data_IF_306757314030
#
_entry.id   IF_306757314030
#
_cell.length_a   1.000
_cell.length_b   1.000
_cell.length_c   1.000
_cell.angle_alpha   90.00
_cell.angle_beta   90.00
_cell.angle_gamma   90.00
#
_symmetry.space_group_name_H-M   'P 1'
#
loop_
_entity.id
_entity.type
_entity.pdbx_description
1 polymer ?
#
# COMPACT_ATOMS: atom_id res chain seq x y z
N UNK A 1 -3.05 2.92 -43.13
CA UNK A 1 -2.19 3.60 -43.18
C UNK A 1 -2.31 3.65 -41.63
N UNK A 2 -1.24 2.99 -40.91
CA UNK A 2 -1.60 3.35 -39.17
C UNK A 2 0.04 4.37 -39.23
N UNK A 3 -0.55 5.27 -38.67
CA UNK A 3 1.05 6.18 -38.65
C UNK A 3 1.43 5.88 -36.96
N UNK A 4 2.37 5.45 -36.86
CA UNK A 4 2.95 5.04 -35.37
C UNK A 4 3.19 6.25 -35.04
N UNK A 5 2.35 7.17 -33.92
CA UNK A 5 2.47 8.23 -33.64
C UNK A 5 3.96 8.35 -32.87
N UNK A 6 5.22 8.83 -33.40
CA UNK A 6 6.77 8.61 -32.87
C UNK A 6 6.95 9.60 -31.49
N UNK A 7 6.35 8.63 -30.52
CA UNK A 7 6.96 9.88 -29.60
C UNK A 7 8.07 10.01 -29.17
N UNK A 8 8.49 11.22 -30.01
CA UNK A 8 9.96 11.42 -29.44
C UNK A 8 9.95 11.96 -27.81
N UNK A 9 10.63 10.61 -27.40
CA UNK A 9 11.40 11.17 -26.04
C UNK A 9 11.99 12.17 -26.03
N UNK A 10 11.65 12.61 -24.84
CA UNK A 10 12.60 13.84 -24.42
C UNK A 10 13.84 14.10 -24.44
N UNK A 11 14.53 14.66 -25.33
CA UNK A 11 15.81 14.69 -25.37
C UNK A 11 17.04 14.96 -24.41
N UNK A 12 16.18 15.28 -23.16
CA UNK A 12 16.95 15.54 -21.53
C UNK A 12 18.02 14.93 -21.43
N UNK A 13 19.68 15.12 -21.25
CA UNK A 13 20.64 14.52 -21.12
C UNK A 13 20.37 13.64 -19.26
N UNK A 14 20.58 12.67 -19.25
CA UNK A 14 20.53 12.02 -18.33
C UNK A 14 20.98 12.12 -16.76
N UNK A 15 22.02 13.19 -16.78
CA UNK A 15 22.64 13.82 -15.72
C UNK A 15 21.72 15.04 -15.40
N UNK A 16 21.40 15.93 -16.38
CA UNK A 16 20.44 16.98 -16.09
C UNK A 16 19.02 16.79 -15.56
N UNK A 17 18.64 15.37 -15.88
CA UNK A 17 17.39 14.76 -15.33
C UNK A 17 17.31 14.79 -14.15
N UNK A 18 18.46 14.02 -13.46
CA UNK A 18 18.68 13.38 -12.22
C UNK A 18 19.01 15.14 -11.40
N UNK A 19 19.92 15.58 -11.87
CA UNK A 19 20.11 16.96 -11.00
C UNK A 19 19.04 17.70 -10.81
N UNK A 20 18.17 18.08 -12.04
CA UNK A 20 17.01 18.59 -11.92
C UNK A 20 15.57 17.86 -10.65
N UNK A 21 15.89 16.36 -10.86
CA UNK A 21 14.96 16.06 -9.99
C UNK A 21 15.44 15.79 -8.27
N UNK A 22 17.11 15.66 -8.25
CA UNK A 22 17.09 15.74 -6.73
C UNK A 22 17.45 17.52 -6.30
N UNK A 23 17.06 18.48 -7.18
CA UNK A 23 16.57 19.62 -6.69
C UNK A 23 15.08 20.01 -6.25
N UNK A 24 14.80 19.31 -7.13
CA UNK A 24 13.10 19.16 -6.86
C UNK A 24 12.78 18.62 -5.73
N UNK A 25 13.42 17.32 -5.41
CA UNK A 25 13.51 16.62 -4.18
C UNK A 25 14.09 17.08 -3.08
N UNK A 26 15.05 17.92 -3.12
CA UNK A 26 15.54 18.96 -2.23
C UNK A 26 14.30 20.17 -1.73
N UNK A 27 14.05 20.83 -2.71
CA UNK A 27 13.17 21.92 -2.20
C UNK A 27 11.74 21.33 -1.80
N UNK A 28 11.02 20.13 -2.21
CA UNK A 28 10.04 19.51 -1.72
C UNK A 28 10.37 18.75 -0.03
N UNK A 29 11.67 18.34 -0.08
CA UNK A 29 12.03 18.00 1.44
C UNK A 29 11.77 19.05 2.26
N UNK A 30 12.94 20.22 2.27
CA UNK A 30 12.48 21.38 2.86
C UNK A 30 10.97 21.57 3.54
N UNK A 31 10.42 22.23 2.36
CA UNK A 31 8.91 22.36 2.47
C UNK A 31 7.96 21.32 3.14
N UNK A 32 8.66 20.02 3.46
CA UNK A 32 7.72 18.95 4.12
C UNK A 32 8.15 19.05 5.65
N UNK A 33 9.37 19.47 5.63
CA UNK A 33 10.41 19.65 7.36
C UNK A 33 10.07 20.82 7.58
N UNK A 34 10.26 21.70 7.75
CA UNK A 34 10.06 23.05 7.85
C UNK A 34 9.04 23.31 8.95
N UNK A 35 9.54 23.27 10.06
CA UNK A 35 8.23 23.97 10.82
C UNK A 35 7.60 22.73 11.26
N UNK A 36 8.29 21.28 11.15
CA UNK A 36 7.50 19.86 11.37
C UNK A 36 6.57 19.59 12.85
N UNK A 37 7.32 20.36 13.47
CA UNK A 37 6.77 20.76 14.76
C UNK A 37 5.81 22.06 15.04
N UNK A 38 5.00 22.53 14.18
CA UNK A 38 4.34 23.67 14.34
C UNK A 38 2.91 23.23 15.58
N UNK A 39 2.43 24.12 15.60
CA UNK A 39 1.32 24.07 16.26
C UNK A 39 1.70 23.45 17.56
N UNK A 40 3.03 23.19 18.13
CA UNK A 40 3.27 23.67 19.74
C UNK A 40 2.61 22.48 20.79
N UNK A 41 2.04 21.15 20.32
CA UNK A 41 1.25 20.32 20.75
C UNK A 41 0.28 20.66 21.45
N UNK A 42 -0.40 21.53 20.45
CA UNK A 42 -2.12 21.94 20.96
C UNK A 42 -3.25 20.71 19.89
N UNK A 43 -2.68 19.60 19.39
CA UNK A 43 -2.90 18.69 18.57
C UNK A 43 -3.99 18.82 17.98
N UNK A 44 -4.25 19.77 17.16
CA UNK A 44 -5.43 20.33 16.48
C UNK A 44 -6.10 19.85 15.58
N UNK A 45 -5.79 19.13 14.62
CA UNK A 45 -6.27 18.11 13.50
C UNK A 45 -6.95 16.67 14.29
N UNK A 46 -8.19 16.50 14.52
CA UNK A 46 -8.57 15.83 15.24
C UNK A 46 -8.54 13.82 14.84
N UNK A 47 -7.94 13.80 13.21
CA UNK A 47 -7.41 12.59 13.30
C UNK A 47 -6.11 12.22 13.96
N UNK A 48 -5.45 13.37 13.24
CA UNK A 48 -3.57 13.15 14.22
C UNK A 48 -3.89 13.21 15.58
N UNK A 49 -4.49 13.70 16.17
CA UNK A 49 -4.58 13.84 17.99
C UNK A 49 -5.08 12.26 18.43
N UNK A 50 -6.27 12.02 17.63
CA UNK A 50 -6.48 10.12 17.74
C UNK A 50 -5.63 9.16 17.51
N UNK A 51 -5.12 9.43 16.53
CA UNK A 51 -3.68 8.77 16.22
C UNK A 51 -3.07 8.50 17.32
N UNK A 52 -2.74 9.64 17.59
CA UNK A 52 -1.28 9.98 18.68
C UNK A 52 -2.27 9.62 19.86
N UNK A 53 -3.10 9.42 20.92
CA UNK A 53 -3.92 9.10 21.34
C UNK A 53 -3.81 7.54 21.76
N UNK A 54 -4.39 7.01 20.51
CA UNK A 54 -4.12 5.31 20.02
C UNK A 54 -3.13 4.61 20.05
N UNK A 55 -1.74 5.58 19.21
CA UNK A 55 -0.62 5.17 19.69
C UNK A 55 0.08 5.21 20.83
N UNK A 56 -0.16 6.24 21.65
CA UNK A 56 0.17 6.24 22.65
C UNK A 56 -0.12 5.24 24.29
N UNK A 57 -1.33 4.48 23.82
CA UNK A 57 -2.15 4.00 24.76
C UNK A 57 -1.48 2.22 24.24
N UNK A 58 -1.65 1.76 22.69
CA UNK A 58 -0.85 0.45 22.11
C UNK A 58 0.36 0.12 22.64
N UNK A 59 0.98 -1.20 23.01
CA UNK A 59 2.25 -1.18 23.14
C UNK A 59 2.61 -2.58 22.34
N UNK A 60 3.61 -2.49 21.73
CA UNK A 60 4.49 -3.80 21.04
C UNK A 60 4.17 -4.99 21.50
N UNK A 61 4.08 -5.54 20.87
CA UNK A 61 4.14 -7.41 21.51
C UNK A 61 5.20 -8.39 21.15
N UNK A 62 5.48 -8.61 22.16
CA UNK A 62 6.65 -9.88 22.77
C UNK A 62 7.06 -10.91 21.33
N UNK A 63 5.94 -11.10 20.79
CA UNK A 63 5.97 -12.35 19.66
C UNK A 63 4.67 -12.28 18.68
N UNK A 64 4.92 -13.19 17.55
CA UNK A 64 3.60 -12.67 16.36
C UNK A 64 2.35 -13.60 17.09
N UNK A 65 2.87 -15.02 17.92
CA UNK A 65 1.61 -15.32 18.24
C UNK A 65 0.74 -14.11 19.65
N UNK A 66 1.36 -13.78 19.97
CA UNK A 66 0.38 -12.08 20.60
C UNK A 66 -0.06 -11.84 19.87
N UNK A 67 0.85 -11.09 18.42
CA UNK A 67 -0.02 -10.27 17.32
C UNK A 67 -0.86 -10.78 16.76
N UNK A 68 -0.97 -12.15 16.38
CA UNK A 68 -2.06 -12.56 15.91
C UNK A 68 -3.47 -13.08 16.68
N UNK A 69 -3.39 -12.89 18.43
CA UNK A 69 -4.06 -12.88 19.29
C UNK A 69 -5.19 -11.73 19.32
N UNK A 70 -6.09 -11.90 18.44
CA UNK A 70 -7.25 -10.69 18.26
C UNK A 70 -7.37 -10.06 19.79
N UNK A 71 -8.01 -11.31 20.80
CA UNK A 71 -8.66 -11.24 21.69
C UNK A 71 -7.96 -10.08 22.75
N UNK A 72 -6.56 -10.52 22.38
CA UNK A 72 -5.69 -10.28 23.91
C UNK A 72 -4.33 -9.17 23.49
N UNK A 73 -4.31 -8.90 21.96
CA UNK A 73 -3.28 -8.61 21.49
C UNK A 73 -2.99 -6.97 21.89
N UNK A 74 -2.05 -6.86 22.52
CA UNK A 74 -1.56 -5.47 23.05
C UNK A 74 -1.44 -4.12 22.14
N UNK A 75 -1.20 -5.00 20.59
CA UNK A 75 -1.54 -3.61 19.23
C UNK A 75 -2.34 -3.76 19.03
N UNK A 76 -3.88 -4.30 19.61
CA UNK A 76 -5.40 -4.19 18.74
C UNK A 76 -5.92 -3.12 19.61
N UNK A 77 -6.27 -1.82 19.09
CA UNK A 77 -6.82 -0.37 19.54
C UNK A 77 -8.25 -0.73 20.72
N UNK A 78 -9.09 -1.53 20.02
CA UNK A 78 -9.94 -2.55 20.86
C UNK A 78 -9.82 -2.79 21.94
N UNK A 79 -8.71 -3.24 22.35
CA UNK A 79 -8.37 -4.66 23.53
C UNK A 79 -7.83 -3.14 24.48
N UNK A 80 -7.59 -1.87 23.82
CA UNK A 80 -6.97 -0.97 25.07
C UNK A 80 -8.29 0.65 24.95
N UNK A 81 -9.32 0.32 24.95
CA UNK A 81 -10.30 1.37 24.79
C UNK A 81 -11.05 1.98 23.92
N UNK A 82 -9.73 1.31 22.51
CA UNK A 82 -10.54 2.36 21.36
C UNK A 82 -10.86 1.57 20.61
N UNK A 83 -12.08 1.43 20.83
CA UNK A 83 -13.24 0.63 20.54
C UNK A 83 -13.79 1.08 18.84
N UNK A 84 -13.59 2.48 18.74
CA UNK A 84 -13.52 2.65 17.47
C UNK A 84 -12.60 3.55 16.65
N UNK A 85 -11.58 2.31 16.92
CA UNK A 85 -10.45 2.28 15.64
C UNK A 85 -10.98 1.88 14.44
N UNK A 86 -11.10 2.81 13.32
CA UNK A 86 -11.29 2.55 11.85
C UNK A 86 -10.28 2.41 10.72
N UNK A 87 -9.01 2.83 11.50
CA UNK A 87 -7.75 3.34 10.21
C UNK A 87 -7.07 2.23 10.12
N UNK A 88 -6.42 2.31 9.37
CA UNK A 88 -4.78 0.99 8.95
C UNK A 88 -3.76 0.92 9.95
N UNK A 89 -3.85 -0.05 10.21
CA UNK A 89 -3.24 -0.20 11.33
C UNK A 89 -1.91 -0.13 11.31
N UNK A 90 -1.00 -0.66 9.82
CA UNK A 90 0.26 -0.08 9.56
C UNK A 90 1.09 1.19 9.87
N UNK A 91 0.40 2.33 9.48
CA UNK A 91 0.87 3.32 10.51
C UNK A 91 1.30 3.37 11.33
N UNK A 92 0.31 3.31 12.34
CA UNK A 92 0.69 3.13 13.96
C UNK A 92 1.35 2.33 14.39
N UNK A 93 1.37 1.08 13.73
CA UNK A 93 2.30 0.06 14.06
C UNK A 93 3.54 0.77 14.33
N UNK A 94 4.31 1.13 12.55
CA UNK A 94 5.34 1.18 12.48
C UNK A 94 6.06 2.80 13.31
N UNK A 95 4.95 3.80 13.92
CA UNK A 95 4.92 4.94 14.54
C UNK A 95 5.33 4.21 15.51
N UNK A 96 4.41 3.43 16.50
CA UNK A 96 4.90 2.80 17.92
C UNK A 96 5.87 2.23 17.95
N UNK A 97 6.14 1.18 17.13
CA UNK A 97 7.50 0.44 17.20
C UNK A 97 8.93 1.18 17.37
N UNK A 98 9.22 2.67 16.31
CA UNK A 98 9.68 3.66 16.18
C UNK A 98 9.68 4.30 17.69
N UNK A 99 8.62 4.40 17.78
CA UNK A 99 8.60 4.99 19.35
C UNK A 99 9.22 4.48 20.50
N UNK A 100 9.01 3.46 20.88
CA UNK A 100 9.26 2.37 21.47
C UNK A 100 10.96 1.97 21.12
N UNK A 101 11.89 1.99 20.71
CA UNK A 101 12.98 2.09 19.91
C UNK A 101 14.07 3.19 20.45
N UNK A 102 12.90 4.03 20.23
CA UNK A 102 14.16 5.71 20.16
C UNK A 102 13.61 6.11 21.69
N UNK A 103 12.51 5.85 22.26
CA UNK A 103 12.14 6.56 23.35
C UNK A 103 12.35 5.70 24.96
N UNK A 104 11.60 4.10 24.54
CA UNK A 104 11.67 3.33 25.67
C UNK A 104 10.19 3.44 26.18
N UNK A 105 9.12 4.52 25.94
CA UNK A 105 8.08 4.59 26.01
C UNK A 105 7.17 5.20 25.07
N UNK A 106 6.18 5.39 24.98
CA UNK A 106 4.91 5.64 24.41
C UNK A 106 5.02 7.40 24.99
N UNK A 107 3.83 8.02 24.26
CA UNK A 107 3.66 9.62 25.00
C UNK A 107 2.78 10.08 23.75
N UNK A 108 2.25 11.25 24.22
CA UNK A 108 1.57 11.99 23.14
C UNK A 108 2.97 12.78 21.67
N UNK A 109 3.65 13.24 22.66
CA UNK A 109 4.36 14.43 22.19
C UNK A 109 5.76 13.30 21.03
N UNK A 110 6.36 12.22 21.90
CA UNK A 110 6.97 11.22 21.23
C UNK A 110 6.35 10.43 19.88
N UNK A 111 5.11 10.15 19.90
CA UNK A 111 3.97 9.75 18.68
C UNK A 111 4.11 10.69 17.65
N UNK A 112 3.84 12.00 18.19
CA UNK A 112 3.72 13.14 16.88
C UNK A 112 5.56 13.51 16.41
N UNK A 113 6.09 13.33 17.24
CA UNK A 113 7.64 13.56 17.23
C UNK A 113 8.34 12.29 16.04
N UNK A 114 8.11 11.60 15.78
CA UNK A 114 7.82 10.08 15.20
C UNK A 114 7.29 10.40 14.05
N UNK A 115 5.67 10.58 14.25
CA UNK A 115 4.72 10.24 13.24
C UNK A 115 4.51 11.30 12.29
N UNK A 116 4.70 12.43 12.56
CA UNK A 116 4.85 13.47 11.13
C UNK A 116 6.03 13.05 10.45
N UNK A 117 7.60 12.96 11.02
CA UNK A 117 8.47 12.85 10.05
C UNK A 117 8.23 11.20 9.12
N UNK A 118 7.15 10.20 9.62
CA UNK A 118 7.41 9.33 8.86
C UNK A 118 6.01 9.52 7.87
N UNK A 119 5.24 10.20 8.23
CA UNK A 119 4.18 10.99 7.00
C UNK A 119 5.15 11.90 5.94
N UNK A 120 5.90 12.59 6.27
CA UNK A 120 6.58 13.59 5.77
C UNK A 120 7.24 12.38 4.79
N UNK A 121 7.80 11.39 5.30
CA UNK A 121 8.52 10.61 4.48
C UNK A 121 7.89 9.57 3.26
N UNK A 122 6.87 9.36 3.87
CA UNK A 122 6.00 8.84 2.88
C UNK A 122 5.07 9.66 1.63
N UNK A 123 4.55 10.61 2.08
CA UNK A 123 5.08 11.52 0.54
C UNK A 123 5.79 12.16 -0.17
N UNK A 124 7.18 12.27 0.74
CA UNK A 124 8.45 12.25 -0.46
C UNK A 124 8.61 11.01 -1.22
N UNK A 125 8.09 9.70 -0.83
CA UNK A 125 8.47 8.35 -1.81
C UNK A 125 7.04 8.10 -3.18
N UNK A 126 6.10 8.97 -2.36
CA UNK A 126 4.85 9.23 -3.03
C UNK A 126 5.33 10.08 -4.40
N UNK A 127 6.03 11.44 -3.87
CA UNK A 127 6.78 12.19 -5.03
C UNK A 127 7.36 10.89 -5.96
N UNK A 128 8.39 10.55 -5.55
CA UNK A 128 9.52 9.91 -6.63
C UNK A 128 8.61 8.65 -7.48
N UNK A 129 7.46 8.44 -6.74
CA UNK A 129 6.57 7.54 -7.44
C UNK A 129 5.92 7.79 -8.69
N UNK A 130 5.29 9.33 -8.10
CA UNK A 130 4.92 10.26 -9.36
C UNK A 130 5.84 10.80 -10.67
N UNK A 131 6.78 10.99 -9.74
CA UNK A 131 8.39 10.97 -10.89
C UNK A 131 8.34 9.76 -11.73
N UNK A 132 8.89 8.84 -10.93
CA UNK A 132 8.82 7.47 -12.31
C UNK A 132 8.17 7.04 -12.91
N UNK A 133 6.55 7.09 -12.47
CA UNK A 133 5.49 6.67 -13.39
C UNK A 133 5.07 7.77 -14.71
N UNK A 134 5.77 8.78 -14.36
CA UNK A 134 5.64 9.90 -15.36
C UNK A 134 6.14 9.86 -16.65
N UNK A 135 7.91 9.43 -15.61
CA UNK A 135 8.80 8.83 -16.69
C UNK A 135 8.98 7.91 -17.68
N UNK A 136 7.93 6.59 -17.22
CA UNK A 136 7.62 5.82 -17.93
C UNK A 136 6.34 6.24 -19.20
N UNK A 137 5.39 6.85 -18.50
CA UNK A 137 4.28 6.89 -19.72
C UNK A 137 4.76 8.13 -20.80
N UNK A 138 5.72 9.46 -20.29
CA UNK A 138 5.31 10.58 -20.94
C UNK A 138 7.29 11.24 -21.16
N UNK A 139 8.05 10.23 -20.37
CA UNK A 139 9.21 10.74 -20.69
C UNK A 139 9.82 11.76 -19.68
N UNK A 140 11.20 12.12 -19.88
CA UNK A 140 11.73 12.59 -18.86
C UNK A 140 11.42 14.29 -18.60
N UNK A 141 10.88 15.26 -19.20
CA UNK A 141 10.26 16.06 -19.36
C UNK A 141 9.28 16.56 -18.37
N UNK A 142 8.11 15.45 -18.60
CA UNK A 142 7.24 15.56 -18.06
C UNK A 142 7.00 15.05 -16.95
N UNK A 143 8.25 13.72 -16.52
CA UNK A 143 8.44 13.53 -15.13
C UNK A 143 8.64 14.83 -14.18
N UNK A 144 9.43 15.78 -14.84
CA UNK A 144 10.44 16.82 -13.82
C UNK A 144 8.99 17.64 -13.84
N UNK A 145 8.69 18.01 -14.45
CA UNK A 145 7.26 18.76 -14.79
C UNK A 145 5.94 18.16 -13.40
N UNK A 146 5.76 16.90 -13.73
CA UNK A 146 4.77 16.17 -12.28
C UNK A 146 5.72 16.29 -11.35
N UNK A 147 6.80 16.12 -11.04
CA UNK A 147 7.91 15.75 -9.93
C UNK A 147 7.79 17.49 -9.17
N UNK A 148 7.77 18.81 -9.83
CA UNK A 148 7.50 19.93 -9.26
C UNK A 148 6.14 20.47 -8.87
N UNK A 149 4.73 20.11 -10.14
CA UNK A 149 3.83 20.08 -9.51
C UNK A 149 3.28 19.52 -8.03
N UNK A 150 3.49 18.42 -8.07
CA UNK A 150 3.41 17.32 -6.79
C UNK A 150 4.46 17.80 -5.67
N UNK A 151 5.26 18.07 -5.85
CA UNK A 151 6.52 18.73 -4.75
C UNK A 151 6.16 20.19 -4.18
N UNK A 152 5.40 20.91 -4.55
CA UNK A 152 5.16 22.05 -4.27
C UNK A 152 3.35 22.42 -4.20
N UNK A 153 2.65 21.41 -4.16
CA UNK A 153 1.25 21.27 -4.05
C UNK A 153 1.19 21.41 -2.73
N UNK A 154 0.17 22.35 -1.93
CA UNK A 154 0.19 22.84 -1.03
C UNK A 154 -0.57 21.83 -0.03
N UNK A 155 -1.46 21.29 -0.35
CA UNK A 155 -2.53 19.88 -0.14
C UNK A 155 -1.29 18.61 0.56
N UNK A 156 -0.43 18.10 -0.45
CA UNK A 156 0.44 17.33 0.27
C UNK A 156 1.22 17.86 1.17
N UNK A 157 2.07 18.63 1.12
CA UNK A 157 3.08 20.27 1.89
C UNK A 157 1.77 19.59 3.40
N UNK A 158 1.13 19.98 3.36
CA UNK A 158 0.18 20.40 4.74
C UNK A 158 -0.28 19.13 5.15
N UNK A 159 -0.77 17.99 4.34
CA UNK A 159 -0.80 16.82 5.12
C UNK A 159 0.06 16.19 5.66
N UNK A 160 1.31 16.53 5.09
CA UNK A 160 3.09 15.96 5.78
C UNK A 160 3.29 16.83 7.22
N UNK A 161 2.27 17.31 7.39
CA UNK A 161 3.22 17.99 8.77
C UNK A 161 2.62 17.43 10.00
N UNK A 162 1.17 16.38 9.82
CA UNK A 162 0.41 15.72 10.58
C UNK A 162 1.03 14.18 10.63
N UNK A 163 0.69 13.50 11.81
CA UNK A 163 0.86 12.22 11.41
C UNK A 163 -0.75 11.78 11.07
N UNK A 164 -0.35 11.12 10.05
CA UNK A 164 -1.82 11.37 8.99
C UNK A 164 -1.49 9.78 8.54
N UNK A 165 -2.94 9.03 8.20
CA UNK A 165 -2.71 7.79 7.38
C UNK A 165 -2.77 7.94 5.95
N UNK A 166 -3.46 8.95 5.71
CA UNK A 166 -3.63 9.54 4.37
C UNK A 166 -2.57 9.38 3.53
N UNK A 167 -0.87 10.01 3.95
CA UNK A 167 0.17 9.84 3.16
C UNK A 167 0.58 8.41 3.10
N UNK A 168 0.52 7.44 4.12
CA UNK A 168 0.53 5.85 3.48
C UNK A 168 -0.10 5.30 2.67
N UNK A 169 -1.39 5.55 3.03
CA UNK A 169 -2.14 5.18 1.32
C UNK A 169 -1.94 5.87 0.37
N UNK A 170 -1.96 7.09 -0.01
CA UNK A 170 -1.68 7.66 -1.18
C UNK A 170 0.59 6.98 -1.64
N UNK A 171 1.01 6.68 -0.88
CA UNK A 171 2.12 5.91 -1.40
C UNK A 171 2.02 4.26 -1.54
N UNK A 172 0.90 3.66 -0.78
CA UNK A 172 0.85 2.17 -1.28
C UNK A 172 -0.17 2.35 -2.66
N UNK A 173 -0.96 3.33 -2.78
CA UNK A 173 -1.68 3.13 -4.29
C UNK A 173 -0.99 3.57 -5.19
N UNK A 174 0.23 4.92 -5.09
CA UNK A 174 1.18 4.86 -6.00
C UNK A 174 1.84 4.05 -6.43
N UNK A 175 2.33 3.27 -5.34
CA UNK A 175 3.05 1.94 -6.07
C UNK A 175 2.56 1.00 -6.73
N UNK A 176 1.46 0.78 -6.16
CA UNK A 176 0.02 -0.07 -7.32
C UNK A 176 0.25 0.51 -8.32
N UNK A 177 -0.28 1.92 -9.03
CA UNK A 177 -0.26 2.06 -10.09
C UNK A 177 0.73 2.55 -10.67
N UNK A 178 2.39 2.55 -9.69
CA UNK A 178 3.64 2.17 -10.94
C UNK A 178 3.58 0.82 -11.06
N UNK A 179 3.52 0.13 -10.41
CA UNK A 179 3.90 -1.28 -11.11
C UNK A 179 2.81 -1.95 -12.14
N UNK A 180 1.22 -1.37 -11.94
CA UNK A 180 0.54 -1.60 -13.21
C UNK A 180 0.99 -0.79 -14.65
N UNK A 181 1.79 0.40 -14.35
CA UNK A 181 2.30 0.80 -15.68
C UNK A 181 3.55 0.35 -15.87
N UNK A 182 4.55 -0.06 -15.18
CA UNK A 182 5.54 -1.10 -15.82
C UNK A 182 4.74 -1.89 -16.06
N UNK A 183 3.56 -3.05 -15.48
CA UNK A 183 3.48 -3.97 -16.61
C UNK A 183 2.84 -3.67 -17.86
N UNK A 184 2.53 -2.86 -18.08
CA UNK A 184 1.70 -2.24 -19.32
C UNK A 184 2.78 -1.95 -20.27
N UNK A 185 3.66 -1.37 -19.60
CA UNK A 185 4.70 -0.68 -20.55
C UNK A 185 6.04 -1.50 -21.03
N UNK A 186 6.08 -2.83 -20.32
CA UNK A 186 7.53 -4.14 -20.70
C UNK A 186 7.37 -4.64 -21.97
N UNK A 187 7.50 -4.73 -22.78
CA UNK A 187 7.90 -5.24 -24.05
C UNK A 187 7.29 -7.13 -24.06
N UNK A 188 6.33 -6.90 -24.34
CA UNK A 188 5.54 -8.25 -23.75
C UNK A 188 6.59 -9.30 -25.23
N UNK A 189 7.14 -10.66 -24.89
CA UNK A 189 7.98 -11.41 -25.69
C UNK A 189 6.75 -11.58 -26.92
N UNK A 190 7.18 -11.92 -27.76
CA UNK A 190 6.52 -12.28 -29.29
C UNK A 190 6.10 -13.73 -29.35
N UNK A 191 5.55 -13.96 -28.03
CA UNK A 191 4.69 -15.57 -28.13
C UNK A 191 3.82 -15.65 -28.83
N UNK A 192 4.14 -16.58 -29.87
CA UNK A 192 3.72 -16.83 -31.56
C UNK A 192 4.20 -16.02 -32.28
N UNK A 193 5.73 -15.81 -32.79
CA UNK A 193 6.30 -15.87 -33.99
C UNK A 193 5.06 -16.33 -35.36
N UNK A 194 3.87 -15.72 -35.81
CA UNK A 194 3.12 -16.16 -36.93
C UNK A 194 4.71 -16.74 -37.52
N UNK A 195 4.48 -18.12 -37.89
CA UNK A 195 5.00 -19.29 -38.91
C UNK A 195 4.73 -18.25 -40.53
N UNK A 196 6.07 -17.62 -40.74
CA UNK A 196 5.72 -17.20 -42.42
C UNK A 196 5.60 -18.56 -43.04
N UNK A 197 4.56 -18.18 -43.99
CA UNK A 197 4.26 -19.31 -44.63
C UNK A 197 4.87 -18.86 -46.22
N UNK A 198 6.21 -20.17 -46.28
CA UNK A 198 6.91 -20.23 -47.33
C UNK A 198 8.76 -20.08 -47.56
N UNK A 199 9.01 -20.89 -46.23
CA UNK A 199 10.36 -20.94 -46.69
C UNK A 199 11.13 -22.69 -46.92
N UNK A 200 11.15 -23.02 -48.09
CA UNK A 200 10.92 -24.63 -48.79
C UNK A 200 12.60 -24.90 -48.45
N UNK A 201 12.26 -25.32 -46.82
CA UNK A 201 13.56 -26.01 -46.12
C UNK A 201 13.28 -27.95 -46.64
N UNK A 202 14.05 -28.53 -47.13
CA UNK A 202 14.03 -29.87 -47.03
C UNK A 202 14.42 -30.39 -45.81
N UNK A 203 13.87 -31.67 -44.82
CA UNK A 203 14.20 -32.00 -43.78
C UNK A 203 15.36 -32.62 -43.81
N UNK A 204 16.64 -31.97 -42.87
CA UNK A 204 17.99 -32.65 -42.45
C UNK A 204 17.35 -33.54 -41.07
N UNK A 205 17.83 -34.85 -41.59
CA UNK A 205 17.41 -35.81 -40.44
C UNK A 205 18.05 -36.33 -38.92
N UNK A 206 18.85 -34.59 -38.84
CA UNK A 206 20.06 -35.02 -37.60
C UNK A 206 19.83 -34.06 -36.22
N UNK A 207 18.50 -33.63 -36.29
CA UNK A 207 18.11 -32.54 -35.28
C UNK A 207 17.47 -33.35 -34.28
N UNK A 208 16.50 -34.27 -34.10
CA UNK A 208 14.97 -34.92 -33.87
C UNK A 208 16.17 -35.71 -31.83
N UNK A 209 17.01 -35.68 -31.78
CA UNK A 209 17.68 -36.31 -31.07
C UNK A 209 17.28 -35.54 -29.47
N UNK A 210 17.10 -34.13 -29.25
CA UNK A 210 16.93 -33.00 -28.03
C UNK A 210 15.66 -32.97 -27.92
N UNK A 211 14.55 -33.67 -28.61
CA UNK A 211 13.06 -32.82 -28.23
C UNK A 211 12.18 -33.99 -27.47
N UNK A 212 12.84 -35.19 -27.48
CA UNK A 212 11.82 -36.32 -27.33
C UNK A 212 12.40 -36.77 -25.60
N UNK A 213 13.36 -36.10 -24.83
CA UNK A 213 13.70 -36.10 -24.01
C UNK A 213 12.73 -35.25 -22.92
N UNK A 214 12.22 -34.29 -23.05
CA UNK A 214 11.44 -33.32 -22.23
C UNK A 214 10.28 -34.01 -22.29
N UNK A 215 9.31 -35.01 -23.25
CA UNK A 215 7.66 -35.02 -23.09
C UNK A 215 7.85 -37.01 -22.62
N UNK A 216 8.53 -36.91 -22.16
CA UNK A 216 8.58 -38.66 -21.24
C UNK A 216 9.02 -38.76 -20.14
N UNK A 217 8.79 -37.73 -19.05
CA UNK A 217 9.21 -37.82 -18.04
C UNK A 217 7.69 -37.68 -17.32
N UNK A 218 6.93 -37.32 -17.40
CA UNK A 218 5.33 -36.69 -16.31
C UNK A 218 3.92 -37.29 -16.71
N UNK A 219 4.08 -38.77 -17.10
CA UNK A 219 3.54 -39.67 -17.44
C UNK A 219 3.42 -40.71 -16.62
N UNK A 220 2.18 -40.84 -15.47
CA UNK A 220 2.09 -41.37 -14.18
C UNK A 220 2.38 -43.05 -14.59
N UNK A 221 2.27 -43.65 -13.53
CA UNK A 221 1.49 -45.29 -13.34
C UNK A 221 0.66 -45.27 -12.20
N UNK A 222 -0.82 -45.39 -12.17
CA UNK A 222 -1.69 -45.95 -11.12
C UNK A 222 -0.92 -47.27 -10.31
N UNK A 223 -1.19 -47.35 -8.88
CA UNK A 223 -1.39 -48.67 -8.34
C UNK A 223 -2.89 -48.64 -7.49
N UNK A 224 -3.74 -49.29 -7.85
CA UNK A 224 -4.71 -49.75 -7.00
C UNK A 224 -5.40 -49.41 -5.80
N UNK A 225 -6.02 -49.19 -5.40
CA UNK A 225 -7.76 -49.83 -5.04
C UNK A 225 -7.21 -50.96 -3.59
N UNK A 226 -8.39 -51.30 -2.53
CA UNK A 226 -9.70 -50.83 -2.91
C UNK A 226 -9.79 -49.91 -1.69
N UNK A 227 -11.53 -49.70 -0.86
CA UNK A 227 -12.62 -49.94 -0.97
C UNK A 227 -13.80 -48.70 -0.39
N UNK A 228 -14.92 -48.73 -0.35
CA UNK A 228 -15.60 -47.83 -0.01
C UNK A 228 -16.54 -48.65 1.30
N UNK A 229 -17.62 -48.03 1.90
CA UNK A 229 -18.93 -47.93 1.73
C UNK A 229 -19.51 -46.81 2.16
N UNK A 230 -20.85 -46.34 1.06
CA UNK A 230 -21.67 -45.62 1.50
C UNK A 230 -22.81 -45.37 2.07
N UNK A 231 -23.91 -44.25 2.59
CA UNK A 231 -23.50 -43.59 3.40
C UNK A 231 -25.31 -43.54 4.12
N UNK A 232 -25.63 -42.92 5.60
CA UNK A 232 -26.35 -42.41 5.82
C UNK A 232 -26.23 -41.58 7.03
N UNK A 233 -27.69 -40.80 7.14
CA UNK A 233 -28.04 -39.57 7.95
C UNK A 233 -27.95 -38.57 8.15
N UNK A 234 -28.57 -37.64 7.83
CA UNK A 234 -28.55 -36.06 8.57
C UNK A 234 -29.30 -36.10 9.67
N UNK A 235 -28.51 -35.16 10.59
CA UNK A 235 -29.84 -34.83 11.05
C UNK A 235 -30.12 -33.13 10.65
N UNK A 236 -31.32 -32.76 11.11
CA UNK A 236 -31.92 -31.12 10.83
C UNK A 236 -31.62 -30.40 11.80
N UNK A 237 -31.98 -29.67 12.29
CA UNK A 237 -32.70 -28.39 13.41
C UNK A 237 -31.85 -27.39 13.55
N UNK A 238 -32.96 -26.53 13.80
CA UNK A 238 -32.55 -25.06 14.15
C UNK A 238 -31.24 -23.92 13.55
N UNK A 239 -32.15 -22.37 13.01
CA UNK A 239 -32.98 -22.34 13.62
C UNK A 239 -32.76 -20.41 14.03
N UNK A 240 -33.43 -19.34 13.36
CA UNK A 240 -33.27 -18.12 13.37
C UNK A 240 -32.14 -17.69 12.46
N UNK A 241 -32.21 -16.97 10.51
CA UNK A 241 -32.90 -16.05 10.20
C UNK A 241 -32.54 -14.51 10.61
N UNK A 242 -32.34 -14.01 9.98
CA UNK A 242 -31.71 -12.72 10.00
C UNK A 242 -32.54 -11.59 10.55
N UNK A 243 -31.38 -10.85 11.04
CA UNK A 243 -32.56 -9.47 11.52
C UNK A 243 -31.54 -8.58 11.47
N UNK A 244 -31.60 -7.93 10.05
CA UNK A 244 -31.52 -6.34 9.78
C UNK A 244 -32.84 -5.48 10.16
N UNK A 245 -32.22 -4.46 11.10
CA UNK A 245 -32.88 -3.16 11.32
C UNK A 245 -34.53 -3.15 11.21
N UNK A 246 -34.76 -2.67 12.02
CA UNK A 246 -35.99 -1.73 12.48
C UNK A 246 -35.33 -0.60 13.37
N UNK A 247 -35.86 1.03 13.12
CA UNK A 247 -35.16 1.60 14.30
C UNK A 247 -36.90 2.21 14.66
N UNK A 248 -36.73 2.42 16.19
CA UNK A 248 -37.90 2.22 16.86
C UNK A 248 -37.88 3.87 17.83
N UNK A 249 -38.33 5.27 17.75
CA UNK A 249 -37.90 6.37 18.16
C UNK A 249 -38.95 6.15 19.78
N UNK A 250 -37.86 6.65 20.50
CA UNK A 250 -38.70 7.24 21.77
C UNK A 250 -38.11 8.45 22.22
N UNK A 251 -38.03 9.42 22.18
CA UNK A 251 -37.37 10.82 22.65
C UNK A 251 -37.64 11.29 23.63
N UNK A 252 -36.54 11.56 24.74
CA UNK A 252 -36.58 11.94 25.93
C UNK A 252 -35.36 12.96 26.06
N UNK A 253 -35.66 14.64 26.19
CA UNK A 253 -34.59 15.28 26.32
C UNK A 253 -33.68 15.17 27.56
N UNK A 254 -32.57 15.50 27.27
CA UNK A 254 -31.51 15.74 28.18
C UNK A 254 -31.51 17.08 28.61
N UNK A 255 -32.47 17.60 29.38
CA UNK A 255 -32.27 18.92 29.98
C UNK A 255 -32.40 19.32 31.52
N UNK A 256 -32.36 17.84 31.98
CA UNK A 256 -32.32 17.91 33.34
C UNK A 256 -31.63 17.20 34.34
N UNK A 257 -30.33 17.39 34.24
CA UNK A 257 -29.06 16.81 34.71
C UNK A 257 -28.19 18.07 34.98
N UNK A 258 -28.59 19.32 36.38
CA UNK A 258 -27.80 20.07 36.87
C UNK A 258 -27.80 20.75 38.17
N UNK A 259 -27.87 19.74 39.52
CA UNK A 259 -27.08 20.16 40.65
C UNK A 259 -26.19 21.00 41.08
N UNK A 260 -26.05 22.09 42.34
CA UNK A 260 -24.59 22.82 42.45
C UNK A 260 -23.96 22.36 43.44
#
# INVERSE_FOLDING_TARGET
MTSSSNHQRSSLPTWLYWFSLFVILGVATYFRFIGINWGEEQYLHPDERFLVWVGSDIAPVKSLTEYFNTATSSLNPHNRGHGFFVYGTLPMFLARYLVESIYGHSGFREMLTVGRPLSAIFDLLTLCLVAATAKQLFGRGVSLLAAAFYGLAVLPIQLSHFFKEDTFLNFFIFLGVYFAVRIVVLPHPKLFSQGEPGENRTPNPSSNRVVESIILSDASPESKKDDAPSPNALPEGKGASALWLTPSAKGERAEDLIPE
#
